data_IF_586560537077
#
_entry.id   IF_586560537077
#
_cell.length_a   1.000
_cell.length_b   1.000
_cell.length_c   1.000
_cell.angle_alpha   90.00
_cell.angle_beta   90.00
_cell.angle_gamma   90.00
#
_symmetry.space_group_name_H-M   'P 1'
#
loop_
_entity.id
_entity.type
_entity.pdbx_description
1 polymer ?
#
# COMPACT_ATOMS: atom_id res chain seq x y z
N UNK A 1 -3.93 20.66 -18.00
CA UNK A 1 -2.80 19.69 -18.64
C UNK A 1 -3.43 19.26 -19.88
N UNK A 2 -4.77 19.13 -19.83
CA UNK A 2 -5.47 19.45 -21.13
C UNK A 2 -5.07 20.50 -22.45
N UNK A 3 -4.28 21.45 -21.75
CA UNK A 3 -3.89 22.92 -22.70
C UNK A 3 -2.60 22.13 -23.31
N UNK A 4 -1.19 21.57 -22.43
CA UNK A 4 -0.09 20.55 -23.08
C UNK A 4 -0.39 19.59 -24.32
N UNK A 5 -0.82 19.23 -23.83
CA UNK A 5 -1.94 18.41 -24.99
C UNK A 5 -2.37 18.58 -26.38
N UNK A 6 -3.17 20.30 -26.35
CA UNK A 6 -3.55 20.54 -27.41
C UNK A 6 -2.56 21.51 -28.23
N UNK A 7 -1.28 21.33 -27.82
CA UNK A 7 -0.26 22.51 -28.44
C UNK A 7 0.32 23.85 -27.95
N UNK A 8 0.11 23.60 -26.60
CA UNK A 8 0.49 25.25 -25.94
C UNK A 8 1.83 24.44 -25.37
N UNK A 9 3.08 25.59 -25.64
CA UNK A 9 4.10 25.31 -24.94
C UNK A 9 4.33 25.29 -23.52
N UNK A 10 5.06 24.27 -22.85
CA UNK A 10 5.72 24.54 -21.67
C UNK A 10 6.20 26.14 -21.08
N UNK A 11 6.47 26.94 -21.80
CA UNK A 11 7.27 27.92 -21.45
C UNK A 11 6.11 29.24 -21.71
N UNK A 12 5.00 29.11 -22.42
CA UNK A 12 3.81 29.84 -22.45
C UNK A 12 3.17 29.66 -21.14
N UNK A 13 2.66 28.33 -20.74
CA UNK A 13 2.01 27.74 -19.77
C UNK A 13 2.65 28.02 -18.24
N UNK A 14 4.30 27.99 -18.49
CA UNK A 14 4.82 28.55 -17.19
C UNK A 14 4.73 30.27 -16.71
N UNK A 15 4.95 31.11 -18.05
CA UNK A 15 4.60 32.22 -18.11
C UNK A 15 3.00 32.69 -17.45
N UNK A 16 2.05 32.00 -17.91
CA UNK A 16 0.62 32.10 -17.40
C UNK A 16 0.06 31.86 -15.94
N UNK A 17 1.07 30.89 -15.99
CA UNK A 17 0.26 30.18 -14.32
C UNK A 17 1.11 30.79 -13.67
N UNK A 18 2.14 31.28 -13.72
CA UNK A 18 3.66 31.81 -12.89
C UNK A 18 4.18 30.82 -11.91
N UNK A 19 4.49 30.07 -12.40
CA UNK A 19 4.90 28.61 -11.81
C UNK A 19 6.30 28.58 -13.11
N UNK A 20 7.25 27.67 -12.34
CA UNK A 20 8.36 27.29 -12.15
C UNK A 20 8.32 26.54 -13.47
N UNK A 21 8.92 26.60 -14.80
CA UNK A 21 8.79 25.39 -15.82
C UNK A 21 9.21 24.27 -15.68
N UNK A 22 9.88 23.97 -14.32
CA UNK A 22 10.09 22.46 -14.04
C UNK A 22 9.41 21.74 -13.30
N UNK A 23 8.45 22.22 -12.61
CA UNK A 23 7.11 22.31 -12.18
C UNK A 23 6.06 21.51 -13.09
N UNK A 24 6.35 22.34 -14.15
CA UNK A 24 4.88 22.16 -15.33
C UNK A 24 5.70 21.15 -16.14
N UNK A 25 7.31 20.60 -16.15
CA UNK A 25 7.15 19.85 -16.74
C UNK A 25 7.25 18.01 -15.92
N UNK A 26 7.66 18.44 -14.72
CA UNK A 26 7.52 17.18 -13.98
C UNK A 26 5.95 16.67 -14.12
N UNK A 27 4.67 17.46 -13.92
CA UNK A 27 3.38 17.27 -13.97
C UNK A 27 3.35 16.43 -15.42
N UNK A 28 3.54 17.28 -16.48
CA UNK A 28 3.38 16.64 -17.93
C UNK A 28 3.86 15.31 -18.14
N UNK A 29 5.31 15.07 -17.76
CA UNK A 29 5.95 13.68 -17.04
C UNK A 29 5.28 12.74 -16.57
N UNK A 30 4.47 12.80 -15.03
CA UNK A 30 3.70 12.36 -14.59
C UNK A 30 2.52 11.61 -14.94
N UNK A 31 1.87 12.81 -15.87
CA UNK A 31 0.55 12.45 -16.74
C UNK A 31 0.95 11.46 -18.04
N UNK A 32 2.18 11.50 -18.56
CA UNK A 32 2.71 10.55 -19.22
C UNK A 32 2.72 9.14 -18.83
N UNK A 33 3.30 9.34 -17.61
CA UNK A 33 3.13 7.75 -16.95
C UNK A 33 1.69 7.30 -16.54
N UNK A 34 1.01 8.28 -15.84
CA UNK A 34 0.11 8.06 -15.53
C UNK A 34 -0.91 7.52 -16.42
N UNK A 35 -1.05 7.63 -18.04
CA UNK A 35 -1.51 7.45 -19.09
C UNK A 35 -0.57 6.33 -19.71
N UNK A 36 -0.18 5.72 -19.15
CA UNK A 36 0.88 4.35 -19.80
C UNK A 36 1.46 4.51 -21.35
N UNK A 37 1.83 5.54 -20.98
CA UNK A 37 2.83 5.86 -22.18
C UNK A 37 4.03 5.12 -22.00
N UNK A 38 4.67 5.64 -20.81
CA UNK A 38 5.96 5.30 -19.78
C UNK A 38 6.23 3.93 -19.29
N UNK A 39 5.79 2.62 -19.70
CA UNK A 39 5.58 1.28 -19.09
C UNK A 39 6.34 0.83 -18.31
N UNK A 40 7.65 1.58 -18.03
CA UNK A 40 8.87 1.67 -16.93
C UNK A 40 8.83 1.98 -15.19
N UNK A 41 7.50 3.05 -15.15
CA UNK A 41 7.58 3.75 -14.08
C UNK A 41 6.05 3.60 -13.71
N UNK A 42 6.31 3.56 -12.16
CA UNK A 42 4.70 3.12 -11.29
C UNK A 42 4.06 4.32 -11.59
N UNK A 43 2.50 3.93 -12.06
CA UNK A 43 1.39 5.32 -11.69
C UNK A 43 1.09 5.60 -10.26
N UNK A 44 0.34 7.39 -10.44
CA UNK A 44 0.44 7.66 -9.16
C UNK A 44 -0.82 6.79 -8.46
N UNK A 45 -2.33 5.55 -9.01
CA UNK A 45 -2.23 4.79 -9.01
C UNK A 45 -1.69 3.88 -8.04
N UNK A 46 -0.50 3.00 -8.23
CA UNK A 46 0.21 1.99 -8.36
C UNK A 46 0.71 2.42 -7.18
N UNK A 47 1.46 3.45 -7.03
CA UNK A 47 2.23 4.24 -5.46
C UNK A 47 1.40 4.33 -4.69
N UNK A 48 0.29 4.57 -4.91
CA UNK A 48 -1.04 4.73 -3.68
C UNK A 48 -1.48 3.34 -3.23
N UNK A 49 -1.45 2.18 -3.91
CA UNK A 49 -1.81 0.87 -3.96
C UNK A 49 -0.53 0.08 -3.23
N UNK A 50 0.59 0.59 -3.56
CA UNK A 50 1.62 0.30 -2.79
C UNK A 50 1.89 0.73 -1.33
N UNK A 51 1.58 1.64 -1.42
CA UNK A 51 1.19 2.81 0.18
C UNK A 51 0.56 1.96 0.93
N UNK A 52 -0.62 1.64 0.36
CA UNK A 52 -1.70 0.75 1.53
C UNK A 52 -1.18 -0.77 1.87
N UNK A 53 -0.88 -1.26 1.00
CA UNK A 53 -0.24 -2.72 0.89
C UNK A 53 0.50 -2.50 1.73
N UNK A 54 1.86 -1.53 1.82
CA UNK A 54 2.66 -1.76 3.11
C UNK A 54 2.25 -1.39 4.07
N UNK A 55 1.37 -0.43 4.11
CA UNK A 55 0.93 -0.25 5.71
C UNK A 55 -0.11 -1.61 6.09
N UNK A 56 -0.67 -2.39 5.10
CA UNK A 56 -1.57 -3.21 6.26
C UNK A 56 -0.46 -4.30 5.86
N UNK A 57 0.38 -4.94 5.25
CA UNK A 57 1.16 -5.79 5.59
C UNK A 57 2.11 -5.87 7.31
N UNK A 58 2.35 -4.43 7.29
CA UNK A 58 2.98 -3.82 8.16
C UNK A 58 2.03 -4.27 9.59
N UNK A 59 0.59 -3.82 9.73
CA UNK A 59 -0.49 -4.65 10.52
C UNK A 59 -0.69 -5.73 10.68
N UNK A 60 -0.50 -6.47 9.98
CA UNK A 60 -0.63 -8.12 9.57
C UNK A 60 0.25 -8.87 10.52
N UNK A 61 2.00 -7.94 10.13
CA UNK A 61 2.94 -8.89 10.89
C UNK A 61 2.73 -8.36 12.09
N UNK A 62 2.48 -7.10 12.88
CA UNK A 62 1.90 -7.03 14.37
C UNK A 62 1.26 -7.66 14.66
N UNK A 63 0.17 -7.95 13.96
CA UNK A 63 -1.01 -8.57 14.58
C UNK A 63 -0.34 -10.29 14.74
N UNK A 64 0.09 -10.76 13.98
CA UNK A 64 1.03 -11.93 13.79
C UNK A 64 1.92 -12.67 14.82
N UNK A 65 2.74 -11.54 15.11
CA UNK A 65 3.78 -11.23 16.45
C UNK A 65 3.18 -11.21 17.65
N UNK A 66 2.37 -10.66 17.65
CA UNK A 66 1.30 -10.31 19.07
C UNK A 66 0.97 -11.77 19.43
N UNK A 67 0.02 -12.39 18.18
CA UNK A 67 -0.32 -13.72 18.15
C UNK A 67 0.58 -15.16 18.99
N UNK A 68 1.47 -14.97 18.30
CA UNK A 68 3.09 -15.60 18.44
C UNK A 68 3.47 -15.45 19.81
N UNK A 69 3.07 -14.34 20.26
CA UNK A 69 4.44 -14.11 21.41
C UNK A 69 2.94 -14.43 22.54
N UNK A 70 1.47 -14.40 22.53
CA UNK A 70 0.76 -15.10 22.69
C UNK A 70 0.83 -16.20 23.11
N UNK A 71 0.66 -16.97 22.01
CA UNK A 71 0.85 -18.53 21.91
C UNK A 71 1.79 -19.07 22.86
N UNK A 72 3.31 -18.24 22.71
CA UNK A 72 4.37 -18.80 23.69
C UNK A 72 4.14 -18.43 24.75
N UNK A 73 3.89 -17.14 25.40
CA UNK A 73 3.20 -16.94 26.26
C UNK A 73 2.35 -17.97 27.45
N UNK A 74 0.96 -18.56 26.84
CA UNK A 74 0.07 -19.76 26.53
C UNK A 74 0.62 -21.10 27.19
N UNK A 75 1.83 -20.94 26.35
CA UNK A 75 2.39 -22.55 26.17
C UNK A 75 3.46 -22.76 27.51
N UNK A 76 4.29 -21.39 27.52
CA UNK A 76 5.45 -21.31 28.41
C UNK A 76 4.43 -21.32 30.24
N UNK A 77 3.37 -20.77 30.25
CA UNK A 77 2.45 -20.76 31.62
C UNK A 77 1.78 -21.82 31.85
N UNK A 78 1.22 -23.33 31.01
CA UNK A 78 0.51 -24.36 31.18
C UNK A 78 -1.44 -24.26 30.65
N UNK A 79 -1.54 -22.91 30.05
CA UNK A 79 -2.82 -22.42 29.88
C UNK A 79 -3.27 -22.55 28.79
N UNK A 80 -2.69 -23.09 27.85
CA UNK A 80 -3.26 -23.56 26.17
C UNK A 80 -3.98 -24.56 26.16
N UNK A 81 -3.47 -25.41 27.31
CA UNK A 81 -4.24 -26.94 26.93
C UNK A 81 -5.66 -26.30 27.80
N UNK A 82 -6.16 -25.50 28.43
CA UNK A 82 -7.52 -25.35 29.29
C UNK A 82 -7.85 -24.00 28.41
N UNK A 83 -7.20 -23.06 27.34
CA UNK A 83 -8.66 -22.49 26.71
C UNK A 83 -8.72 -22.78 25.09
N UNK A 84 -7.75 -24.01 24.95
CA UNK A 84 -8.38 -24.73 23.56
C UNK A 84 -9.28 -25.81 23.93
N UNK A 85 -9.45 -26.44 25.14
CA UNK A 85 -10.77 -26.77 25.15
C UNK A 85 -12.06 -26.85 25.23
N UNK A 86 -12.16 -25.07 26.12
CA UNK A 86 -12.97 -24.23 26.42
C UNK A 86 -13.74 -24.08 25.22
N UNK A 87 -12.84 -23.47 23.93
CA UNK A 87 -13.47 -22.88 22.89
C UNK A 87 -13.01 -23.81 21.47
N UNK A 88 -13.13 -25.34 21.66
CA UNK A 88 -13.33 -26.30 21.07
C UNK A 88 -14.58 -26.26 20.39
N UNK A 89 -15.83 -25.80 21.00
CA UNK A 89 -16.73 -26.07 20.25
C UNK A 89 -17.14 -24.55 19.42
N UNK A 90 -16.49 -24.05 19.44
CA UNK A 90 -16.28 -22.30 18.64
C UNK A 90 -15.81 -22.29 17.23
N UNK A 91 -14.83 -23.30 17.56
CA UNK A 91 -13.93 -23.11 16.20
C UNK A 91 -13.33 -24.41 16.24
N UNK A 92 -13.64 -25.46 15.89
CA UNK A 92 -13.17 -27.02 15.41
C UNK A 92 -11.84 -26.92 14.44
N UNK A 93 -11.12 -26.87 15.60
CA UNK A 93 -9.31 -27.28 14.67
C UNK A 93 -9.16 -28.50 14.24
N UNK A 94 -10.09 -28.48 13.02
CA UNK A 94 -9.56 -29.46 11.95
C UNK A 94 -7.95 -29.73 11.65
N UNK A 95 -7.39 -30.55 12.31
CA UNK A 95 -6.06 -31.00 11.95
C UNK A 95 -5.76 -31.62 10.71
N UNK A 96 -5.03 -30.58 9.66
CA UNK A 96 -5.27 -31.05 8.10
C UNK A 96 -3.61 -31.96 8.84
N UNK A 97 -4.19 -33.20 8.72
CA UNK A 97 -3.52 -34.49 8.60
C UNK A 97 -2.73 -34.61 7.05
#
# INVERSE_FOLDING_TARGET
>A
MALAKAGHSVESLAREFEQCIATIHDWVKQVEIDGGTRDYDLTSADREELRRLRKENRQLRTKRDILLKGAAWFTANGVTFVFMTVNQAVYPIETMA
#
